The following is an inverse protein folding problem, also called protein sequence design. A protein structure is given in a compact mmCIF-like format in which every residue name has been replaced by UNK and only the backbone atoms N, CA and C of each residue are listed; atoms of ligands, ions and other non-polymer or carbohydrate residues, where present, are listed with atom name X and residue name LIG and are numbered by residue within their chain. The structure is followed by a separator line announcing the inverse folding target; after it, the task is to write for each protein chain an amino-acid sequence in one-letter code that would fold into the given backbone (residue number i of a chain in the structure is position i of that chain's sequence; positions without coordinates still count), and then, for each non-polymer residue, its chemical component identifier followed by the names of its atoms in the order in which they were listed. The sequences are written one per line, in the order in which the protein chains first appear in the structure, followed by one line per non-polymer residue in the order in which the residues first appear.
data_IF_203278386590
#
_entry.id   IF_203278386590
#
_cell.length_a   1.000
_cell.length_b   1.000
_cell.length_c   1.000
_cell.angle_alpha   90.00
_cell.angle_beta   90.00
_cell.angle_gamma   90.00
#
_symmetry.space_group_name_H-M   'P 1'
#
loop_
_entity.id
_entity.type
_entity.pdbx_description
1 polymer ?
#
# COMPACT_ATOMS: atom_id res chain seq x y z
N UNK A 1 -4.01 12.30 7.35
CA UNK A 1 -2.81 12.22 8.63
C UNK A 1 -1.74 10.76 8.14
N UNK A 2 -2.68 9.35 7.98
CA UNK A 2 -1.62 8.36 7.71
C UNK A 2 -1.14 8.28 6.17
N UNK A 3 -2.16 9.18 4.87
CA UNK A 3 -1.42 9.61 3.60
C UNK A 3 -0.17 10.17 3.65
N UNK A 4 -0.38 11.26 3.98
CA UNK A 4 0.81 12.75 4.80
C UNK A 4 2.13 11.61 5.19
N UNK A 5 2.28 10.92 6.55
CA UNK A 5 2.93 9.95 7.11
C UNK A 5 3.54 8.91 5.98
N UNK A 6 2.93 8.35 4.91
CA UNK A 6 3.25 7.41 3.81
C UNK A 6 3.23 5.99 4.51
N UNK A 7 2.05 6.02 5.35
CA UNK A 7 1.97 4.58 5.97
C UNK A 7 0.87 4.32 4.27
N UNK A 8 1.37 2.88 4.48
CA UNK A 8 0.81 1.97 3.03
C UNK A 8 -0.78 1.19 3.31
N UNK A 9 -1.71 1.35 2.39
CA UNK A 9 -3.01 1.07 2.22
C UNK A 9 -3.13 0.28 1.38
N UNK A 10 -3.32 -1.64 1.27
CA UNK A 10 -3.11 -2.66 0.41
C UNK A 10 -3.97 -1.98 -0.60
N UNK A 11 -5.59 -1.35 -0.58
CA UNK A 11 -6.19 -0.95 -1.76
C UNK A 11 -6.28 0.26 -2.32
N UNK A 12 -5.15 0.62 -1.70
CA UNK A 12 -4.57 2.26 -2.40
C UNK A 12 -3.79 1.82 -3.09
N UNK A 13 -2.63 0.95 -2.81
CA UNK A 13 -1.48 0.43 -3.57
C UNK A 13 -1.95 -0.43 -4.87
N UNK A 14 -3.26 -1.17 -5.04
CA UNK A 14 -3.91 -1.81 -5.69
C UNK A 14 -4.33 -1.07 -6.73
N UNK A 15 -4.59 0.27 -6.83
CA UNK A 15 -4.55 1.55 -8.25
C UNK A 15 -3.34 2.26 -8.23
N UNK A 16 -2.46 1.87 -7.36
CA UNK A 16 -1.37 3.25 -7.46
C UNK A 16 0.05 2.69 -8.34
N UNK A 17 0.41 1.56 -7.81
CA UNK A 17 1.14 0.55 -7.82
C UNK A 17 1.41 0.02 -9.82
N UNK A 18 -0.20 -0.83 -10.32
CA UNK A 18 -0.43 -0.94 -11.23
C UNK A 18 -0.39 -0.06 -11.95
N UNK A 19 -1.05 1.26 -11.70
CA UNK A 19 -0.85 2.30 -12.54
C UNK A 19 0.90 3.25 -13.24
N UNK A 20 1.24 2.95 -12.34
CA UNK A 20 2.81 3.35 -12.62
C UNK A 20 3.67 2.38 -13.50
N UNK A 21 2.82 0.87 -13.42
CA UNK A 21 3.43 -0.29 -14.26
C UNK A 21 2.85 -0.22 -15.98
N UNK A 22 1.64 0.18 -16.02
CA UNK A 22 1.23 0.51 -16.85
C UNK A 22 1.72 1.91 -17.52
N UNK A 23 1.88 2.68 -17.07
CA UNK A 23 2.90 4.06 -17.69
C UNK A 23 4.49 3.67 -17.65
N UNK A 24 4.92 2.57 -17.31
CA UNK A 24 6.53 2.82 -18.11
C UNK A 24 6.24 1.57 -18.91
N UNK A 25 5.27 1.22 -18.81
CA UNK A 25 4.87 -0.17 -20.62
C UNK A 25 4.42 0.35 -21.28
N UNK A 26 3.69 1.56 -20.86
CA UNK A 26 2.73 1.88 -22.22
C UNK A 26 2.74 3.48 -22.68
N UNK A 27 3.66 4.21 -21.77
CA UNK A 27 3.83 5.49 -21.83
C UNK A 27 4.70 5.79 -23.60
N UNK A 28 4.08 6.81 -24.09
CA UNK A 28 4.43 6.88 -25.60
C UNK A 28 6.44 8.03 -25.11
N UNK A 29 6.97 7.82 -26.20
CA UNK A 29 8.29 8.12 -26.05
C UNK A 29 8.56 9.92 -25.68
N UNK A 30 7.37 10.42 -26.31
CA UNK A 30 7.23 11.64 -25.88
C UNK A 30 6.83 12.27 -24.62
N UNK A 31 6.24 11.24 -23.67
CA UNK A 31 6.02 11.47 -22.42
C UNK A 31 7.91 11.52 -21.98
N UNK A 32 8.88 10.69 -21.86
CA UNK A 32 9.73 10.28 -21.54
C UNK A 32 10.83 11.17 -21.43
N UNK A 33 10.77 11.71 -23.02
CA UNK A 33 11.41 12.99 -23.19
C UNK A 33 11.04 14.25 -22.20
N UNK A 34 9.46 14.75 -22.45
CA UNK A 34 8.83 15.89 -21.40
C UNK A 34 9.09 15.50 -19.99
N UNK A 35 9.49 14.67 -20.06
CA UNK A 35 9.78 14.47 -18.05
C UNK A 35 10.98 14.56 -17.70
N UNK A 36 11.92 14.27 -18.38
CA UNK A 36 13.86 14.23 -18.68
C UNK A 36 13.75 13.12 -18.17
N UNK A 37 12.88 11.72 -17.70
CA UNK A 37 13.25 10.15 -17.70
C UNK A 37 13.36 9.17 -18.57
N UNK A 38 13.70 7.94 -18.58
CA UNK A 38 13.72 6.70 -19.29
C UNK A 38 12.84 5.60 -18.85
N UNK A 39 12.20 5.04 -18.81
CA UNK A 39 11.59 3.62 -18.19
C UNK A 39 12.47 2.71 -17.94
N UNK A 40 13.46 2.68 -17.75
CA UNK A 40 14.80 2.04 -17.20
C UNK A 40 15.28 2.36 -15.93
N UNK A 41 15.30 3.56 -15.32
CA UNK A 41 15.12 4.46 -14.43
C UNK A 41 14.47 3.51 -13.00
N UNK A 42 12.83 2.80 -13.66
CA UNK A 42 11.74 2.41 -12.89
C UNK A 42 11.85 1.23 -13.13
N UNK A 43 12.93 0.14 -13.26
CA UNK A 43 13.25 -1.28 -13.50
C UNK A 43 12.38 -2.17 -12.34
N UNK A 44 12.40 -1.59 -11.15
CA UNK A 44 11.79 -1.86 -9.93
C UNK A 44 10.43 -2.03 -10.19
N UNK A 45 9.71 -1.34 -10.94
CA UNK A 45 8.13 -0.89 -11.18
C UNK A 45 7.40 -2.54 -12.04
N UNK A 46 7.07 -3.85 -11.18
CA UNK A 46 7.40 -4.65 -12.29
C UNK A 46 5.99 -5.23 -11.04
N UNK A 47 5.01 -6.89 -12.05
CA UNK A 47 4.28 -7.27 -10.83
C UNK A 47 4.40 -7.99 -9.96
N UNK A 48 5.51 -8.66 -10.10
CA UNK A 48 6.27 -9.68 -9.03
C UNK A 48 6.87 -8.64 -7.54
N UNK A 49 7.24 -7.10 -7.88
CA UNK A 49 7.77 -6.89 -6.96
C UNK A 49 6.58 -5.99 -6.08
N UNK A 50 5.75 -6.03 -7.22
CA UNK A 50 4.47 -5.18 -6.34
C UNK A 50 3.87 -6.07 -5.56
N UNK A 51 3.49 -7.45 -5.87
CA UNK A 51 3.06 -8.31 -5.28
C UNK A 51 4.06 -8.90 -3.78
N UNK A 52 5.33 -9.11 -4.26
CA UNK A 52 5.98 -9.61 -3.42
C UNK A 52 6.60 -9.02 -1.92
N UNK A 53 7.16 -7.86 -2.59
CA UNK A 53 7.40 -6.61 -2.09
C UNK A 53 6.40 -5.04 -1.31
N UNK A 54 5.56 -5.60 -1.86
CA UNK A 54 4.32 -4.40 -1.02
C UNK A 54 2.83 -5.06 -0.98
N UNK A 55 2.33 -5.54 -1.61
CA UNK A 55 0.91 -6.47 -1.64
C UNK A 55 0.84 -7.21 -0.75
N UNK A 56 1.89 -8.26 -0.44
CA UNK A 56 1.62 -8.99 0.36
C UNK A 56 1.91 -8.53 1.98
N UNK A 57 3.02 -7.70 2.40
CA UNK A 57 3.38 -7.20 3.71
C UNK A 57 2.33 -6.37 4.11
N UNK A 58 2.21 -5.68 2.93
CA UNK A 58 1.12 -4.41 3.55
C UNK A 58 -0.41 -4.56 3.68
N UNK A 59 -0.80 -6.17 2.93
CA UNK A 59 -2.11 -6.17 3.24
C UNK A 59 -2.07 -7.49 4.93
N UNK A 60 -1.09 -7.71 5.02
CA UNK A 60 -0.54 -8.40 6.43
C UNK A 60 -0.93 -7.12 7.69
N UNK A 61 0.05 -6.09 7.35
CA UNK A 61 0.35 -5.40 8.31
C UNK A 61 -1.00 -4.03 8.78
N UNK A 62 -1.77 -4.41 7.54
CA UNK A 62 -3.48 -3.59 7.37
C UNK A 62 -4.34 -4.63 8.40
N UNK A 63 -4.27 -5.92 8.21
CA UNK A 63 -4.88 -6.64 8.99
C UNK A 63 -4.80 -7.09 10.40
N UNK A 64 -3.44 -7.00 11.06
CA UNK A 64 -2.47 -6.77 12.46
C UNK A 64 -3.14 -5.62 12.64
N UNK A 65 -3.25 -4.26 12.11
CA UNK A 65 -3.14 -3.21 12.46
C UNK A 65 -5.01 -2.83 12.84
N UNK A 66 -5.94 -3.86 11.92
CA UNK A 66 -7.01 -4.11 12.45
C UNK A 66 -7.47 -5.15 13.50
N UNK A 67 -6.82 -5.99 13.83
CA UNK A 67 -7.10 -6.52 14.57
C UNK A 67 -6.73 -6.17 16.34
N UNK A 68 -5.33 -5.76 15.79
CA UNK A 68 -4.92 -5.54 17.32
C UNK A 68 -5.96 -4.11 17.90
N UNK A 69 -6.75 -3.31 16.82
CA UNK A 69 -7.34 -2.06 17.72
C UNK A 69 -8.82 -3.14 17.77
N UNK A 70 -9.00 -3.92 17.08
CA UNK A 70 -10.70 -4.48 17.37
C UNK A 70 -10.14 -5.28 19.28
N UNK A 71 -8.94 -6.57 19.40
CA UNK A 71 -8.91 -6.91 20.44
C UNK A 71 -8.66 -5.78 21.30
N UNK A 72 -7.99 -4.44 21.21
CA UNK A 72 -8.03 -3.35 22.52
C UNK A 72 -9.27 -3.38 22.92
N UNK A 73 -10.34 -2.54 21.79
CA UNK A 73 -11.58 -2.50 22.18
C UNK A 73 -12.87 -3.58 23.11
N UNK A 74 -12.48 -5.21 22.22
CA UNK A 74 -12.81 -5.84 23.07
C UNK A 74 -12.10 -6.09 24.21
N UNK A 75 -11.12 -5.90 25.18
CA UNK A 75 -10.21 -6.04 26.39
C UNK A 75 -10.97 -5.02 26.58
N UNK A 76 -10.80 -3.61 26.60
CA UNK A 76 -11.58 -2.70 27.16
C UNK A 76 -13.29 -2.56 27.86
N UNK A 77 -13.72 -2.91 26.92
CA UNK A 77 -15.67 -3.22 27.25
C UNK A 77 -15.46 -4.48 28.59
N UNK A 78 -14.77 -5.83 28.12
CA UNK A 78 -14.58 -6.72 29.05
C UNK A 78 -14.08 -6.35 30.89
N UNK A 79 -12.95 -5.45 30.65
CA UNK A 79 -13.05 -4.85 32.01
C UNK A 79 -14.02 -4.01 32.28
N UNK A 80 -14.87 -3.36 31.52
CA UNK A 80 -16.24 -2.85 31.99
C UNK A 80 -17.44 -3.52 32.53
N UNK A 81 -17.13 -4.89 32.37
CA UNK A 81 -18.30 -5.77 32.32
C UNK A 81 -18.33 -6.48 33.95
N UNK A 82 -17.48 -6.36 34.90
CA UNK A 82 -17.15 -7.13 36.09
C UNK A 82 -17.77 -5.76 36.95
N UNK A 83 -18.56 -4.96 36.84
CA UNK A 83 -19.75 -4.06 37.47
C UNK A 83 -21.16 -4.49 37.99
N UNK A 84 -21.50 -5.80 37.60
CA UNK A 84 -22.60 -6.17 37.86
C UNK A 84 -22.75 -7.70 38.59
#
# INVERSE_FOLDING_TARGET
MFVASGFEHSIANMFLIPLGIVIKNFAPAEFWTTVGASPEQFSNLTVSNFLVDNLLPVTIGNIIGGAVLVGLVYWLMHLRGDKH
#
